data_IF_940655585712
#
_entry.id   IF_940655585712
#
_cell.length_a   1.000
_cell.length_b   1.000
_cell.length_c   1.000
_cell.angle_alpha   90.00
_cell.angle_beta   90.00
_cell.angle_gamma   90.00
#
_symmetry.space_group_name_H-M   'P 1'
#
loop_
_entity.id
_entity.type
_entity.pdbx_description
1 polymer ?
#
# COMPACT_ATOMS: atom_id res chain seq x y z
N UNK A 1 28.39 36.19 -32.41
CA UNK A 1 29.09 35.02 -31.77
C UNK A 1 30.38 36.10 -30.34
N UNK A 2 30.78 37.02 -30.47
CA UNK A 2 31.29 37.52 -29.51
C UNK A 2 30.43 38.07 -28.58
N UNK A 3 29.31 37.81 -28.44
CA UNK A 3 28.73 38.52 -27.20
C UNK A 3 28.38 37.02 -26.76
N UNK A 4 27.81 35.62 -26.78
CA UNK A 4 27.93 34.28 -26.55
C UNK A 4 28.97 33.88 -25.69
N UNK A 5 30.55 34.23 -26.41
CA UNK A 5 31.53 34.09 -25.50
C UNK A 5 32.12 35.08 -24.61
N UNK A 6 31.10 35.87 -24.31
CA UNK A 6 31.27 36.80 -23.51
C UNK A 6 30.17 36.87 -21.83
N UNK A 7 29.03 36.07 -22.64
CA UNK A 7 28.06 35.26 -21.19
C UNK A 7 28.45 34.54 -21.10
N UNK A 8 29.38 32.98 -21.39
CA UNK A 8 29.85 31.66 -21.15
C UNK A 8 31.38 32.34 -20.05
N UNK A 9 32.38 33.31 -20.48
CA UNK A 9 32.91 33.58 -19.69
C UNK A 9 32.86 33.77 -18.53
N UNK A 10 31.56 34.98 -18.29
CA UNK A 10 30.99 35.20 -17.24
C UNK A 10 30.42 34.90 -16.16
N UNK A 11 29.75 33.80 -16.70
CA UNK A 11 29.42 32.46 -16.24
C UNK A 11 29.59 31.68 -15.35
N UNK A 12 31.16 31.09 -16.31
CA UNK A 12 32.22 30.45 -15.60
C UNK A 12 32.77 30.81 -14.36
N UNK A 13 33.17 32.27 -14.40
CA UNK A 13 33.60 33.42 -13.49
C UNK A 13 32.71 33.49 -12.36
N UNK A 14 31.56 33.44 -12.50
CA UNK A 14 30.69 33.29 -11.01
C UNK A 14 30.35 32.03 -10.35
N UNK A 15 30.61 31.09 -11.20
CA UNK A 15 30.47 29.31 -10.72
C UNK A 15 32.30 29.64 -10.29
N UNK A 16 32.84 30.11 -10.39
CA UNK A 16 34.54 29.74 -9.46
C UNK A 16 34.54 30.62 -8.60
N UNK A 17 34.10 31.92 -8.25
CA UNK A 17 33.56 32.67 -7.37
C UNK A 17 32.74 32.41 -6.02
N UNK A 18 31.72 31.56 -6.97
CA UNK A 18 30.69 30.72 -5.76
C UNK A 18 31.52 29.51 -5.21
N UNK A 19 32.55 28.72 -5.88
CA UNK A 19 33.24 27.64 -5.26
C UNK A 19 34.02 28.42 -4.35
N UNK A 20 34.71 29.26 -4.68
CA UNK A 20 35.70 30.02 -3.92
C UNK A 20 35.35 30.37 -2.65
N UNK A 21 33.47 30.97 -2.46
CA UNK A 21 33.39 31.87 -1.43
C UNK A 21 32.89 30.05 -0.36
N UNK A 22 31.97 28.99 -1.09
CA UNK A 22 31.35 28.20 -0.27
C UNK A 22 32.89 27.24 0.18
N UNK A 23 34.04 27.10 -0.23
CA UNK A 23 35.48 27.01 0.21
C UNK A 23 35.79 27.37 1.63
N UNK A 24 35.20 28.91 1.77
CA UNK A 24 35.58 29.27 2.98
C UNK A 24 34.83 29.15 4.42
N UNK A 25 33.52 28.63 4.14
CA UNK A 25 32.63 28.33 4.75
C UNK A 25 32.31 26.92 5.08
N UNK A 26 33.30 26.07 5.70
CA UNK A 26 32.77 24.11 6.23
C UNK A 26 34.26 23.40 6.13
N UNK A 27 34.53 22.98 6.33
CA UNK A 27 35.29 21.35 6.41
C UNK A 27 33.89 21.15 6.14
N UNK A 28 33.79 20.03 5.64
CA UNK A 28 32.97 18.79 4.85
C UNK A 28 34.07 17.71 4.68
N UNK A 29 34.85 16.87 5.14
CA UNK A 29 35.53 15.76 4.24
C UNK A 29 34.60 14.58 4.27
N UNK A 30 34.21 15.01 3.04
CA UNK A 30 33.61 13.53 2.67
C UNK A 30 33.54 13.58 1.05
N UNK A 31 34.57 12.73 0.50
CA UNK A 31 34.74 12.75 -0.61
C UNK A 31 34.98 11.11 -0.89
N UNK A 32 33.63 9.85 -1.56
CA UNK A 32 34.01 8.82 -1.14
C UNK A 32 33.61 8.72 -3.16
N UNK A 33 34.60 7.95 -3.41
CA UNK A 33 35.54 7.63 -4.78
C UNK A 33 34.15 6.64 -5.55
N UNK A 34 32.52 7.15 -5.22
CA UNK A 34 31.61 6.43 -6.54
C UNK A 34 31.41 7.45 -7.52
N UNK A 35 31.75 8.88 -7.40
CA UNK A 35 31.02 9.58 -8.38
C UNK A 35 32.02 9.78 -9.78
N UNK A 36 33.36 9.14 -9.65
CA UNK A 36 34.29 9.02 -10.80
C UNK A 36 33.55 7.94 -11.88
N UNK A 37 32.50 7.03 -11.19
CA UNK A 37 32.26 5.49 -12.66
C UNK A 37 30.87 6.44 -13.43
N UNK A 38 30.28 7.35 -12.59
CA UNK A 38 28.83 7.89 -13.41
C UNK A 38 29.10 8.85 -14.34
N UNK A 39 30.68 9.49 -14.34
CA UNK A 39 31.19 10.52 -14.82
C UNK A 39 31.09 10.39 -16.97
N UNK A 40 31.24 8.82 -17.13
CA UNK A 40 31.59 8.13 -18.03
C UNK A 40 30.33 7.75 -19.15
N UNK A 41 29.56 7.98 -18.92
CA UNK A 41 28.32 7.80 -19.30
C UNK A 41 26.90 9.13 -19.75
N UNK A 42 27.55 10.10 -19.65
CA UNK A 42 27.13 11.69 -20.45
C UNK A 42 28.32 12.07 -20.77
N UNK A 43 27.81 11.45 -22.38
CA UNK A 43 28.06 12.21 -23.37
C UNK A 43 27.22 12.14 -24.46
N UNK A 44 25.77 11.87 -24.79
CA UNK A 44 25.56 11.36 -25.74
C UNK A 44 23.93 13.12 -25.71
N UNK A 45 24.20 14.02 -25.32
CA UNK A 45 23.31 14.96 -25.36
C UNK A 45 22.66 15.53 -26.80
N UNK A 46 21.64 15.07 -27.16
CA UNK A 46 21.16 15.94 -28.22
C UNK A 46 19.43 15.30 -28.60
N UNK A 47 18.77 14.54 -27.66
CA UNK A 47 17.10 14.77 -27.81
C UNK A 47 16.59 15.70 -26.79
N UNK A 48 16.30 16.71 -26.44
CA UNK A 48 14.92 16.96 -26.10
C UNK A 48 13.73 16.01 -26.64
N UNK A 49 13.38 15.47 -25.85
CA UNK A 49 11.90 14.30 -26.61
C UNK A 49 10.96 15.78 -25.71
N UNK A 50 10.44 16.06 -26.63
CA UNK A 50 9.40 17.03 -26.36
C UNK A 50 8.29 15.97 -26.06
N UNK A 51 7.71 16.23 -25.39
CA UNK A 51 6.30 14.99 -24.75
C UNK A 51 5.31 16.02 -25.57
N UNK A 52 5.43 16.00 -26.71
CA UNK A 52 4.48 15.71 -27.95
C UNK A 52 2.77 14.83 -27.41
N UNK A 53 1.99 15.88 -27.06
CA UNK A 53 0.80 15.00 -26.85
C UNK A 53 0.60 14.73 -28.65
N UNK A 54 1.90 13.45 -28.78
CA UNK A 54 1.01 13.05 -30.42
C UNK A 54 0.12 12.32 -30.42
N UNK A 55 -0.81 12.91 -31.21
CA UNK A 55 -2.25 12.66 -31.91
C UNK A 55 -3.02 11.39 -30.85
N UNK A 56 -3.47 11.93 -29.51
CA UNK A 56 -4.94 10.79 -29.36
C UNK A 56 -5.24 10.82 -31.01
N UNK A 57 -5.49 9.36 -31.39
CA UNK A 57 -6.36 8.82 -32.91
C UNK A 57 -8.00 8.53 -31.96
N UNK A 58 -8.48 9.59 -31.70
CA UNK A 58 -9.63 9.50 -30.96
C UNK A 58 -10.26 8.37 -32.43
N UNK A 59 -10.06 7.02 -32.24
CA UNK A 59 -10.94 6.23 -32.97
C UNK A 59 -12.27 6.24 -32.71
N UNK A 60 -12.80 7.15 -33.51
CA UNK A 60 -14.36 6.57 -33.70
C UNK A 60 -15.01 5.56 -33.98
N UNK A 61 -15.17 4.79 -33.31
CA UNK A 61 -15.40 3.66 -33.02
C UNK A 61 -17.06 3.82 -33.47
N UNK A 62 -17.24 3.53 -34.29
CA UNK A 62 -18.54 3.34 -35.17
C UNK A 62 -18.97 1.78 -34.16
N UNK A 63 -19.15 1.79 -32.65
CA UNK A 63 -19.68 0.69 -31.78
C UNK A 63 -20.95 1.41 -31.72
N UNK A 64 -22.21 0.87 -31.85
CA UNK A 64 -23.32 1.05 -31.83
C UNK A 64 -23.18 1.77 -30.06
N UNK A 65 -24.20 3.22 -29.95
CA UNK A 65 -24.76 4.29 -28.70
C UNK A 65 -24.74 3.02 -27.58
N UNK A 66 -24.09 2.79 -27.33
CA UNK A 66 -25.04 1.79 -25.60
C UNK A 66 -24.92 2.69 -24.50
N UNK A 67 -25.78 3.08 -24.40
CA UNK A 67 -26.33 4.48 -23.67
C UNK A 67 -26.75 3.72 -22.03
N UNK A 68 -26.36 2.17 -22.10
CA UNK A 68 -26.26 1.66 -20.25
C UNK A 68 -25.40 2.28 -20.12
N UNK A 69 -25.67 2.64 -18.35
CA UNK A 69 -24.99 3.47 -17.42
C UNK A 69 -23.54 2.19 -16.80
N UNK A 70 -22.61 2.83 -16.77
CA UNK A 70 -21.48 1.83 -16.02
C UNK A 70 -21.55 1.23 -14.67
N UNK A 71 -20.77 0.04 -14.67
CA UNK A 71 -20.43 -0.01 -12.72
C UNK A 71 -19.30 -0.21 -12.86
N UNK A 72 -18.62 0.26 -12.63
CA UNK A 72 -16.98 -0.25 -12.21
C UNK A 72 -16.72 -0.97 -10.94
N UNK A 73 -16.23 -2.16 -10.92
CA UNK A 73 -15.81 -2.56 -9.83
C UNK A 73 -14.77 -2.64 -9.13
N UNK A 74 -14.33 -2.18 -8.83
CA UNK A 74 -12.65 -2.27 -8.34
C UNK A 74 -12.70 -3.87 -6.85
N UNK A 75 -11.49 -4.78 -7.71
CA UNK A 75 -11.47 -5.71 -6.25
C UNK A 75 -9.76 -5.76 -6.13
N UNK A 76 -9.69 -6.75 -5.59
CA UNK A 76 -8.06 -6.37 -5.06
C UNK A 76 -7.95 -7.27 -3.65
N UNK A 77 -7.19 -8.03 -3.66
CA UNK A 77 -6.78 -8.37 -2.09
C UNK A 77 -5.80 -7.11 -0.94
N UNK A 78 -6.21 -6.98 0.36
CA UNK A 78 -5.65 -6.02 0.99
C UNK A 78 -4.06 -5.60 0.61
N UNK A 79 -3.94 -4.31 1.11
CA UNK A 79 -2.54 -3.77 -0.09
C UNK A 79 -2.70 -4.04 -0.92
N UNK A 80 -3.53 -4.10 -1.95
CA UNK A 80 -3.34 -4.00 -3.54
C UNK A 80 -3.49 -2.47 -4.40
N UNK A 81 -4.10 -1.30 -3.33
CA UNK A 81 -5.07 0.00 -3.71
C UNK A 81 -6.27 -0.02 -3.00
N UNK A 82 -6.80 -0.97 -2.94
CA UNK A 82 -8.70 -1.01 -2.78
C UNK A 82 -8.83 0.06 -1.35
N UNK A 83 -7.91 -0.89 -0.02
CA UNK A 83 -7.95 -0.27 1.28
C UNK A 83 -8.05 1.45 0.49
N UNK A 84 -7.08 1.76 -0.07
CA UNK A 84 -6.65 3.46 -0.20
C UNK A 84 -7.73 4.05 -0.93
N UNK A 85 -8.09 3.50 -2.03
CA UNK A 85 -9.18 4.11 -2.84
C UNK A 85 -10.64 4.16 -2.13
N UNK A 86 -10.93 3.20 -1.34
CA UNK A 86 -12.19 2.85 -0.15
C UNK A 86 -12.11 4.31 0.51
N UNK A 87 -10.84 4.20 0.96
CA UNK A 87 -11.15 5.40 2.32
C UNK A 87 -11.29 6.54 1.52
N UNK A 88 -10.46 6.73 0.33
CA UNK A 88 -10.75 8.34 -0.34
C UNK A 88 -11.86 8.54 -1.33
N UNK A 89 -12.37 7.56 -1.61
CA UNK A 89 -14.02 7.60 -1.79
C UNK A 89 -14.85 8.04 -0.72
N UNK A 90 -14.81 7.58 0.61
CA UNK A 90 -15.59 7.67 1.23
C UNK A 90 -15.77 8.84 2.04
N UNK A 91 -15.29 9.65 1.62
CA UNK A 91 -15.19 11.06 2.35
C UNK A 91 -16.15 12.24 1.46
N UNK A 92 -16.87 12.67 2.11
CA UNK A 92 -18.06 13.41 1.95
C UNK A 92 -17.48 14.54 0.38
N UNK A 93 -16.31 15.45 0.41
CA UNK A 93 -15.78 15.54 -0.89
C UNK A 93 -16.15 14.79 -2.19
N UNK A 94 -15.85 13.46 -1.72
CA UNK A 94 -16.12 12.58 -2.86
C UNK A 94 -17.20 12.61 -3.58
N UNK A 95 -18.26 12.38 -2.87
CA UNK A 95 -20.15 13.05 -3.01
C UNK A 95 -20.33 13.67 -3.87
N UNK A 96 -19.40 15.26 -3.65
CA UNK A 96 -19.97 16.08 -4.31
C UNK A 96 -19.23 16.53 -5.53
N UNK A 97 -17.63 15.82 -5.88
CA UNK A 97 -17.26 15.45 -6.81
C UNK A 97 -17.72 14.41 -8.12
N UNK A 98 -17.95 13.20 -7.86
CA UNK A 98 -19.10 12.18 -7.91
C UNK A 98 -20.15 12.64 -8.74
N UNK A 99 -21.21 13.39 -8.07
CA UNK A 99 -22.39 13.69 -8.10
C UNK A 99 -22.02 14.70 -10.01
N UNK A 100 -21.07 15.13 -9.62
CA UNK A 100 -20.89 15.96 -10.86
C UNK A 100 -20.83 15.28 -12.27
N UNK A 101 -20.87 13.83 -12.34
CA UNK A 101 -20.42 12.82 -13.27
C UNK A 101 -22.00 11.82 -13.47
N UNK A 102 -22.51 12.63 -12.21
CA UNK A 102 -23.54 11.72 -12.04
C UNK A 102 -23.41 9.70 -11.94
N UNK A 103 -22.20 9.59 -10.52
CA UNK A 103 -21.61 8.39 -10.82
C UNK A 103 -22.04 8.31 -8.84
N UNK A 104 -22.67 7.49 -8.76
CA UNK A 104 -22.63 6.62 -7.42
C UNK A 104 -21.90 5.91 -6.74
N UNK A 105 -21.24 6.25 -5.49
CA UNK A 105 -20.28 5.24 -4.50
C UNK A 105 -21.13 4.15 -3.93
N UNK A 106 -20.52 3.32 -4.15
CA UNK A 106 -20.78 2.47 -3.52
C UNK A 106 -20.39 1.48 -2.90
N UNK A 107 -19.51 1.71 -1.74
CA UNK A 107 -18.15 1.22 -1.04
C UNK A 107 -19.07 2.07 0.19
N UNK A 108 -17.43 0.82 1.32
CA UNK A 108 -17.92 0.95 2.49
C UNK A 108 -17.12 2.32 3.07
N UNK A 109 -18.14 3.11 3.89
CA UNK A 109 -17.23 4.68 4.44
C UNK A 109 -16.07 3.83 5.45
N UNK A 110 -14.73 4.08 5.53
CA UNK A 110 -13.77 3.74 6.61
C UNK A 110 -14.15 5.08 7.70
N UNK A 111 -15.06 6.12 7.63
CA UNK A 111 -14.97 6.96 8.56
C UNK A 111 -16.72 6.72 9.45
N UNK A 112 -16.88 5.78 9.06
CA UNK A 112 -18.59 5.36 9.85
C UNK A 112 -18.13 3.77 10.91
N UNK A 113 -16.44 3.60 11.23
CA UNK A 113 -16.83 2.79 12.37
C UNK A 113 -16.74 3.85 13.15
N UNK A 114 -17.19 4.89 13.10
CA UNK A 114 -16.75 6.04 14.76
C UNK A 114 -18.14 7.09 14.42
N UNK A 115 -18.80 6.70 13.42
CA UNK A 115 -20.59 6.98 13.59
C UNK A 115 -21.38 6.20 12.65
N UNK A 116 -22.84 6.32 13.47
CA UNK A 116 -23.91 5.52 13.18
C UNK A 116 -24.96 5.63 12.03
N UNK A 117 -24.25 6.23 11.08
CA UNK A 117 -24.65 6.35 10.05
C UNK A 117 -24.29 5.53 8.91
N UNK A 118 -24.97 4.19 9.29
CA UNK A 118 -24.67 3.19 8.10
C UNK A 118 -24.97 2.87 6.91
N UNK A 119 -24.28 2.94 5.93
CA UNK A 119 -24.73 2.91 4.43
C UNK A 119 -26.10 2.11 4.83
N UNK A 120 -27.15 2.48 3.65
CA UNK A 120 -28.64 1.93 3.61
C UNK A 120 -28.05 0.23 3.55
N UNK A 121 -26.97 -0.38 3.37
CA UNK A 121 -27.16 -1.63 3.30
C UNK A 121 -25.57 -2.13 3.40
N UNK A 122 -25.22 -2.85 4.16
CA UNK A 122 -23.98 -3.72 4.97
C UNK A 122 -23.14 -4.63 3.32
N UNK A 123 -22.32 -4.31 2.69
CA UNK A 123 -21.73 -4.76 1.52
C UNK A 123 -21.56 -6.59 1.73
N UNK A 124 -21.48 -6.72 3.26
CA UNK A 124 -21.31 -7.88 4.10
C UNK A 124 -22.43 -8.72 4.36
N UNK A 125 -23.55 -7.89 4.39
CA UNK A 125 -25.12 -8.27 4.06
C UNK A 125 -25.28 -8.57 2.74
N UNK A 126 -24.96 -8.10 1.59
CA UNK A 126 -25.35 -8.32 0.48
C UNK A 126 -25.51 -9.32 0.26
N UNK A 127 -24.22 -10.03 0.71
CA UNK A 127 -23.72 -11.69 0.45
C UNK A 127 -24.40 -12.55 1.54
N UNK A 128 -25.39 -11.90 2.02
CA UNK A 128 -26.65 -12.58 2.96
C UNK A 128 -25.99 -13.60 4.18
N UNK A 129 -24.77 -13.79 3.83
CA UNK A 129 -24.04 -14.92 5.25
C UNK A 129 -22.43 -14.45 4.69
N UNK A 130 -21.76 -14.52 6.30
CA UNK A 130 -20.12 -14.90 6.05
C UNK A 130 -20.07 -15.27 5.15
N UNK A 131 -19.52 -14.74 3.71
CA UNK A 131 -18.86 -15.51 2.62
C UNK A 131 -17.97 -16.38 2.69
N UNK A 132 -17.06 -16.52 4.01
CA UNK A 132 -16.13 -17.27 4.22
C UNK A 132 -16.86 -18.50 5.21
N UNK A 133 -18.13 -18.42 5.67
CA UNK A 133 -19.00 -19.33 6.41
C UNK A 133 -20.02 -20.06 6.07
N UNK A 134 -20.19 -20.55 5.00
CA UNK A 134 -21.19 -21.46 5.08
C UNK A 134 -21.16 -22.98 4.47
N UNK A 135 -21.46 -23.98 5.20
CA UNK A 135 -21.58 -25.23 4.87
C UNK A 135 -23.20 -25.47 4.17
N UNK A 136 -23.20 -26.50 3.08
CA UNK A 136 -24.30 -26.80 2.42
C UNK A 136 -24.83 -26.59 1.14
N UNK A 137 -24.39 -26.86 0.09
CA UNK A 137 -25.36 -27.42 -0.82
C UNK A 137 -26.84 -26.92 -0.87
N UNK A 138 -26.86 -25.64 -1.17
CA UNK A 138 -28.09 -25.23 -2.26
C UNK A 138 -28.13 -25.19 -4.08
N UNK A 139 -28.30 -25.67 -4.59
CA UNK A 139 -28.38 -25.71 -5.72
C UNK A 139 -28.84 -24.65 -6.39
N UNK A 140 -29.54 -23.71 -5.89
CA UNK A 140 -30.12 -22.38 -6.64
C UNK A 140 -28.90 -21.50 -6.38
N UNK A 141 -28.49 -20.45 -7.70
CA UNK A 141 -27.82 -19.44 -7.40
C UNK A 141 -28.02 -18.36 -5.96
N UNK A 142 -27.20 -18.03 -5.12
CA UNK A 142 -27.64 -16.93 -4.27
C UNK A 142 -28.49 -15.76 -4.84
N UNK A 143 -29.51 -15.62 -3.78
CA UNK A 143 -29.98 -14.32 -4.30
C UNK A 143 -29.58 -13.45 -3.52
N UNK A 144 -28.87 -11.82 -4.44
CA UNK A 144 -28.49 -10.84 -4.01
C UNK A 144 -29.12 -9.88 -3.54
N UNK A 145 -29.14 -9.51 -1.88
CA UNK A 145 -29.99 -8.74 -1.28
C UNK A 145 -30.98 -7.74 -1.86
N UNK A 146 -32.08 -8.27 -1.62
CA UNK A 146 -32.97 -7.04 -2.49
C UNK A 146 -32.63 -5.85 -2.38
N UNK A 147 -31.91 -5.04 -1.26
CA UNK A 147 -31.68 -3.72 -1.14
C UNK A 147 -30.65 -3.80 -2.41
N UNK A 148 -30.20 -4.29 -2.65
CA UNK A 148 -28.65 -4.17 -3.47
C UNK A 148 -29.44 -4.00 -4.62
N UNK A 149 -30.13 -5.09 -5.31
CA UNK A 149 -30.62 -5.52 -6.43
C UNK A 149 -31.39 -3.69 -6.92
N UNK A 150 -32.33 -3.38 -5.54
CA UNK A 150 -33.22 -2.69 -5.60
C UNK A 150 -32.70 -0.98 -5.61
N UNK A 151 -31.45 -1.18 -5.45
CA UNK A 151 -30.35 0.08 -5.38
C UNK A 151 -30.23 -0.07 -6.95
N UNK A 152 -29.20 -0.92 -7.65
CA UNK A 152 -28.65 -0.78 -9.05
C UNK A 152 -30.09 -0.95 -10.17
N UNK A 153 -31.15 -0.86 -9.86
CA UNK A 153 -32.15 -1.02 -10.70
C UNK A 153 -32.82 0.51 -10.34
N UNK A 154 -32.96 1.39 -8.99
CA UNK A 154 -32.98 2.68 -9.43
C UNK A 154 -31.67 3.49 -10.03
N UNK A 155 -30.67 2.86 -9.81
CA UNK A 155 -29.68 3.94 -10.22
C UNK A 155 -29.52 3.54 -11.92
N UNK A 156 -29.85 2.86 -12.39
CA UNK A 156 -30.37 2.67 -13.87
C UNK A 156 -31.42 3.42 -14.09
N UNK A 157 -32.36 3.60 -13.36
CA UNK A 157 -33.24 3.91 -13.43
C UNK A 157 -33.50 5.47 -14.16
N UNK A 158 -32.42 5.99 -12.45
CA UNK A 158 -32.12 7.79 -12.80
C UNK A 158 -30.80 7.87 -14.20
N UNK A 159 -30.18 6.96 -15.15
CA UNK A 159 -29.62 6.56 -15.65
C UNK A 159 -27.86 7.20 -14.54
N UNK A 160 -27.69 6.84 -13.56
CA UNK A 160 -26.62 6.89 -13.32
C UNK A 160 -25.39 5.80 -13.35
N UNK A 161 -24.15 6.41 -12.87
CA UNK A 161 -23.34 5.28 -13.24
C UNK A 161 -22.97 4.79 -11.76
N UNK A 162 -22.02 3.85 -11.27
CA UNK A 162 -21.38 3.18 -9.70
C UNK A 162 -20.34 2.99 -10.34
N UNK A 163 -19.53 3.12 -8.86
CA UNK A 163 -17.98 3.02 -8.74
C UNK A 163 -18.48 1.97 -7.46
N UNK A 164 -18.46 0.49 -7.48
CA UNK A 164 -17.92 -0.55 -6.24
C UNK A 164 -16.98 -0.64 -5.75
N UNK A 165 -16.67 -0.36 -4.66
CA UNK A 165 -14.76 -0.47 -3.83
C UNK A 165 -14.97 -1.26 -2.56
N UNK A 166 -14.67 -2.46 -2.42
CA UNK A 166 -14.46 -3.42 -1.42
C UNK A 166 -13.45 -4.28 -0.99
N UNK A 167 -12.76 -4.06 0.38
CA UNK A 167 -11.98 -5.37 -0.35
C UNK A 167 -12.59 -6.82 0.13
N UNK A 168 -13.61 -6.94 0.83
CA UNK A 168 -14.38 -8.15 0.28
C UNK A 168 -14.08 -8.56 -0.43
N UNK A 169 -14.45 -7.97 -1.67
CA UNK A 169 -14.69 -8.49 -3.23
C UNK A 169 -13.98 -9.56 -3.62
N UNK A 170 -12.43 -9.37 -3.01
CA UNK A 170 -11.28 -10.87 -3.48
C UNK A 170 -11.44 -11.88 -2.68
N UNK A 171 -12.61 -12.18 -1.85
CA UNK A 171 -12.96 -13.30 -1.45
C UNK A 171 -14.17 -13.64 -1.65
N UNK A 172 -15.04 -12.88 -2.45
CA UNK A 172 -16.34 -13.52 -2.99
C UNK A 172 -16.03 -14.98 -3.34
N UNK A 173 -17.67 -15.65 -2.77
CA UNK A 173 -17.58 -16.95 -3.66
C UNK A 173 -17.77 -16.84 -5.10
N UNK A 174 -17.49 -18.04 -6.23
CA UNK A 174 -17.78 -17.94 -7.20
C UNK A 174 -19.35 -17.82 -7.85
N UNK A 175 -20.22 -17.96 -6.94
CA UNK A 175 -21.83 -18.65 -7.08
C UNK A 175 -22.39 -17.13 -6.88
N UNK A 176 -21.44 -16.69 -6.05
CA UNK A 176 -21.82 -14.51 -6.05
C UNK A 176 -21.06 -13.57 -6.77
N UNK A 177 -20.45 -13.86 -7.57
CA UNK A 177 -19.94 -13.15 -8.74
C UNK A 177 -20.72 -13.25 -10.04
N UNK A 178 -21.17 -15.31 -9.99
CA UNK A 178 -22.00 -15.36 -10.90
C UNK A 178 -23.45 -14.80 -11.22
N UNK A 179 -23.99 -14.47 -9.87
CA UNK A 179 -25.11 -13.74 -9.46
C UNK A 179 -24.92 -12.16 -9.64
N UNK A 180 -24.03 -11.91 -9.41
CA UNK A 180 -23.83 -10.60 -9.80
C UNK A 180 -23.70 -9.99 -11.00
N UNK A 181 -22.93 -10.95 -11.74
CA UNK A 181 -22.33 -10.40 -13.55
C UNK A 181 -23.87 -11.15 -14.05
N UNK A 182 -25.18 -12.16 -14.20
CA UNK A 182 -26.29 -12.39 -14.63
C UNK A 182 -27.00 -11.07 -14.21
N UNK A 183 -26.81 -10.38 -12.75
CA UNK A 183 -27.97 -9.71 -12.86
C UNK A 183 -27.57 -8.12 -13.64
N UNK A 184 -25.94 -7.77 -13.64
CA UNK A 184 -25.55 -6.74 -14.39
C UNK A 184 -25.47 -6.66 -15.52
N UNK A 185 -25.01 -7.84 -16.42
CA UNK A 185 -24.73 -8.06 -17.65
C UNK A 185 -24.98 -7.49 -19.26
N UNK A 186 -26.87 -7.72 -18.53
CA UNK A 186 -27.51 -6.72 -19.79
C UNK A 186 -27.56 -5.43 -19.62
N UNK A 187 -27.93 -5.01 -18.38
CA UNK A 187 -28.32 -3.59 -17.53
C UNK A 187 -26.93 -2.62 -17.66
N UNK A 188 -25.78 -3.03 -17.30
CA UNK A 188 -24.53 -2.04 -17.11
C UNK A 188 -23.73 -2.69 -18.07
N UNK A 189 -22.61 -1.84 -18.61
CA UNK A 189 -21.59 -1.52 -18.86
C UNK A 189 -20.50 -1.75 -17.62
N UNK A 190 -20.12 -3.41 -17.42
CA UNK A 190 -19.14 -3.09 -16.35
C UNK A 190 -17.67 -3.93 -16.35
N UNK A 191 -17.03 -2.99 -15.87
CA UNK A 191 -15.44 -2.51 -15.78
C UNK A 191 -15.38 -3.63 -14.65
N UNK A 192 -14.33 -4.86 -14.55
CA UNK A 192 -13.70 -4.88 -13.07
C UNK A 192 -12.21 -4.74 -13.42
N UNK A 193 -11.72 -3.93 -12.33
CA UNK A 193 -10.69 -3.34 -11.69
C UNK A 193 -9.64 -4.19 -10.99
N UNK A 194 -8.97 -5.17 -11.38
CA UNK A 194 -8.14 -5.98 -10.29
C UNK A 194 -7.32 -5.42 -9.77
N UNK A 195 -6.84 -4.82 -8.60
CA UNK A 195 -5.18 -4.07 -7.87
C UNK A 195 -4.59 -5.48 -8.29
N UNK A 196 -3.37 -5.42 -8.58
CA UNK A 196 -2.45 -6.11 -8.53
C UNK A 196 -0.98 -5.47 -7.92
N UNK A 197 -0.27 -6.17 -6.47
CA UNK A 197 0.84 -5.67 -6.15
C UNK A 197 1.81 -6.92 -6.61
N UNK A 198 3.10 -7.06 -6.95
CA UNK A 198 4.01 -7.92 -6.74
C UNK A 198 4.16 -8.22 -5.59
N UNK A 199 4.22 -10.03 -5.55
CA UNK A 199 3.86 -11.10 -4.36
C UNK A 199 5.06 -10.55 -3.59
N UNK A 200 6.18 -10.12 -3.25
CA UNK A 200 7.34 -9.49 -2.78
C UNK A 200 7.06 -8.39 -1.94
N UNK A 201 6.12 -7.68 -2.96
CA UNK A 201 5.85 -6.32 -2.00
C UNK A 201 4.34 -6.21 -1.19
N UNK A 202 3.78 -7.36 -1.69
CA UNK A 202 2.31 -7.81 -1.44
C UNK A 202 2.47 -8.37 0.17
N UNK A 203 3.39 -9.02 0.01
CA UNK A 203 3.67 -10.20 1.41
C UNK A 203 4.06 -9.23 2.18
N UNK A 204 5.63 -8.52 2.39
CA UNK A 204 5.56 -7.52 3.21
C UNK A 204 4.82 -6.73 3.68
N UNK A 205 3.94 -5.86 2.95
CA UNK A 205 3.08 -5.40 3.50
C UNK A 205 1.96 -5.68 4.28
N UNK A 206 1.49 -6.47 3.70
CA UNK A 206 0.41 -7.53 4.79
C UNK A 206 1.25 -8.32 5.85
N UNK A 207 2.50 -9.20 5.93
CA UNK A 207 3.15 -8.95 7.20
C UNK A 207 3.19 -7.95 8.23
N UNK A 208 3.61 -6.60 7.70
CA UNK A 208 3.75 -5.31 8.51
C UNK A 208 2.51 -4.80 9.41
N UNK A 209 1.47 -5.26 8.51
CA UNK A 209 0.33 -4.78 9.18
C UNK A 209 -0.11 -5.70 9.99
N UNK A 210 -0.54 -7.09 9.50
CA UNK A 210 -1.21 -8.29 10.08
C UNK A 210 -0.60 -8.50 11.24
N UNK A 211 0.94 -9.23 10.90
CA UNK A 211 1.68 -9.77 11.92
C UNK A 211 2.46 -8.31 12.69
N UNK A 212 3.26 -6.99 11.96
CA UNK A 212 4.08 -6.77 13.21
C UNK A 212 3.04 -5.51 13.87
N UNK A 213 1.74 -4.71 12.92
CA UNK A 213 1.33 -3.78 14.17
C UNK A 213 0.07 -4.41 15.18
N UNK A 214 -0.39 -5.65 14.51
CA UNK A 214 -1.26 -6.41 15.42
C UNK A 214 -0.53 -6.99 16.64
N UNK A 215 0.72 -7.38 16.40
CA UNK A 215 1.55 -7.40 17.82
C UNK A 215 2.07 -6.34 18.10
N UNK A 216 2.27 -5.58 17.56
CA UNK A 216 2.88 -4.34 18.62
C UNK A 216 1.78 -3.54 19.07
N UNK A 217 0.76 -4.00 18.93
CA UNK A 217 -1.07 -3.34 19.70
C UNK A 217 -1.55 -4.53 20.57
N UNK A 218 -1.29 -5.52 20.59
CA UNK A 218 -1.23 -6.59 21.48
C UNK A 218 -0.88 -6.56 22.93
N UNK A 219 0.71 -6.18 22.55
CA UNK A 219 1.72 -6.00 23.14
C UNK A 219 1.50 -4.82 23.96
N UNK A 220 1.12 -3.73 23.26
CA UNK A 220 1.14 -2.21 23.72
C UNK A 220 -0.19 -1.73 23.42
N UNK A 221 -0.91 -2.09 23.71
CA UNK A 221 -2.54 -1.43 23.21
C UNK A 221 -1.92 0.38 23.66
N UNK A 222 -2.85 0.99 22.78
CA UNK A 222 -2.51 1.99 22.79
C UNK A 222 -3.15 3.11 23.66
N UNK A 223 -3.06 2.63 25.06
CA UNK A 223 -3.50 4.00 26.40
C UNK A 223 -4.99 3.92 26.93
N UNK A 224 -5.50 2.92 26.07
CA UNK A 224 -6.83 2.43 26.57
C UNK A 224 -7.04 1.87 27.63
N UNK A 225 -6.42 1.11 28.09
CA UNK A 225 -6.41 1.52 29.57
C UNK A 225 -7.34 0.11 29.76
N UNK A 226 -7.30 -1.34 29.09
CA UNK A 226 -7.17 -2.86 29.24
C UNK A 226 -6.05 -3.18 29.59
N UNK A 227 -5.63 -2.65 31.00
CA UNK A 227 -4.76 -4.08 31.97
C UNK A 227 -5.62 -5.37 32.17
N UNK A 228 -5.41 -6.24 31.22
CA UNK A 228 -5.54 -7.64 31.15
C UNK A 228 -4.90 -8.28 32.00
N UNK A 229 -4.81 -8.12 33.49
CA UNK A 229 -3.84 -8.34 34.19
C UNK A 229 -3.77 -9.64 34.83
N UNK A 230 -4.68 -10.78 33.88
CA UNK A 230 -4.33 -12.26 33.88
C UNK A 230 -3.61 -13.05 33.02
N UNK A 231 -2.82 -12.53 31.93
CA UNK A 231 -2.06 -13.54 31.26
C UNK A 231 -0.87 -13.42 31.41
N UNK A 232 0.32 -13.71 31.94
CA UNK A 232 1.55 -14.56 32.47
C UNK A 232 2.07 -15.44 31.29
N UNK A 233 1.22 -15.61 30.45
CA UNK A 233 1.83 -16.25 29.22
C UNK A 233 2.87 -15.81 28.38
N UNK A 234 4.17 -16.71 28.16
CA UNK A 234 5.44 -16.11 28.10
C UNK A 234 5.40 -15.97 26.34
N UNK A 235 4.89 -14.68 26.23
CA UNK A 235 4.51 -14.27 25.15
C UNK A 235 5.95 -14.35 24.09
N UNK A 236 6.49 -15.46 23.92
CA UNK A 236 7.74 -15.38 22.65
C UNK A 236 7.60 -14.49 21.57
N UNK A 237 9.43 -14.65 21.28
CA UNK A 237 9.66 -13.49 20.13
C UNK A 237 8.97 -13.49 19.26
N UNK A 238 8.37 -12.06 18.46
CA UNK A 238 7.30 -12.33 17.14
C UNK A 238 8.44 -13.05 16.55
N UNK A 239 7.61 -13.96 15.39
CA UNK A 239 8.08 -14.54 14.43
C UNK A 239 8.98 -13.93 13.48
N UNK A 240 10.42 -14.50 13.49
CA UNK A 240 10.99 -13.37 12.70
C UNK A 240 10.29 -13.70 11.17
N UNK A 241 10.93 -13.10 10.15
CA UNK A 241 10.33 -13.19 8.74
C UNK A 241 11.03 -14.63 8.47
N UNK A 242 10.35 -15.77 9.01
CA UNK A 242 10.92 -17.06 8.61
C UNK A 242 9.91 -16.84 7.71
N UNK A 243 10.08 -16.83 6.68
CA UNK A 243 8.42 -17.35 5.25
C UNK A 243 8.54 -18.68 5.86
N UNK A 244 7.25 -19.23 6.86
CA UNK A 244 7.39 -20.76 6.53
C UNK A 244 6.58 -21.52 5.68
N UNK A 245 7.91 -21.99 5.02
CA UNK A 245 8.45 -23.28 4.65
C UNK A 245 8.55 -24.31 5.56
N UNK A 246 9.26 -24.19 7.02
CA UNK A 246 9.04 -25.39 7.81
C UNK A 246 8.08 -25.47 9.23
N UNK A 247 6.79 -26.19 9.32
CA UNK A 247 6.84 -26.65 10.29
C UNK A 247 5.87 -25.60 11.50
N UNK A 248 4.48 -25.16 11.41
CA UNK A 248 4.33 -26.63 12.48
C UNK A 248 4.13 -25.70 13.66
N UNK A 249 3.39 -24.20 13.82
CA UNK A 249 3.34 -23.90 15.22
C UNK A 249 2.77 -22.83 15.32
N UNK A 250 1.03 -22.46 15.92
CA UNK A 250 0.30 -21.98 16.03
C UNK A 250 -0.13 -20.52 15.14
N UNK A 251 0.87 -19.71 14.36
CA UNK A 251 0.36 -18.83 13.58
C UNK A 251 0.71 -19.48 12.49
N UNK A 252 0.65 -20.03 11.51
CA UNK A 252 0.55 -20.93 10.29
C UNK A 252 -0.39 -20.36 9.24
N UNK A 253 -1.32 -19.92 10.35
CA UNK A 253 -2.65 -19.91 9.40
C UNK A 253 -2.68 -19.07 8.42
N UNK A 254 -2.20 -17.61 8.48
CA UNK A 254 -2.38 -16.36 7.14
C UNK A 254 -1.15 -16.19 6.21
N UNK A 255 -0.11 -17.28 6.55
CA UNK A 255 0.96 -16.87 5.54
C UNK A 255 1.26 -18.36 4.56
N UNK A 256 1.14 -19.47 5.45
CA UNK A 256 2.13 -20.58 4.70
C UNK A 256 0.93 -21.40 3.59
N UNK A 257 -0.54 -21.18 3.95
CA UNK A 257 -1.39 -21.77 2.96
C UNK A 257 -1.29 -21.31 1.37
N UNK A 258 -0.47 -19.68 1.28
CA UNK A 258 -0.67 -18.94 0.18
C UNK A 258 0.76 -19.92 -0.97
N UNK A 259 2.02 -20.01 0.51
CA UNK A 259 3.01 -20.51 -0.41
C UNK A 259 2.92 -21.64 -0.52
N UNK A 260 2.20 -22.70 0.27
CA UNK A 260 2.04 -23.91 -0.45
C UNK A 260 1.19 -24.59 -1.39
N UNK A 261 0.08 -23.70 -1.86
CA UNK A 261 -0.69 -23.61 -2.96
C UNK A 261 0.12 -23.50 -4.40
N UNK A 262 -0.07 -24.52 -5.49
CA UNK A 262 0.36 -24.30 -6.56
C UNK A 262 -0.53 -22.66 -7.22
N UNK A 263 -1.30 -22.15 -6.63
CA UNK A 263 -2.12 -20.74 -7.34
C UNK A 263 -1.95 -19.99 -6.06
N UNK A 264 -1.46 -18.78 -6.60
CA UNK A 264 -1.59 -17.65 -6.10
C UNK A 264 -3.00 -16.82 -5.81
N UNK A 265 -3.15 -16.35 -4.40
CA UNK A 265 -4.85 -15.78 -4.44
C UNK A 265 -5.00 -14.56 -5.74
N UNK A 266 -4.22 -14.10 -6.13
CA UNK A 266 -4.35 -13.31 -7.37
C UNK A 266 -5.10 -13.78 -8.69
N UNK A 267 -4.45 -15.00 -9.27
CA UNK A 267 -4.39 -15.97 -10.19
C UNK A 267 -5.97 -16.65 -9.65
N UNK A 268 -6.33 -17.10 -8.37
CA UNK A 268 -7.71 -17.52 -7.89
C UNK A 268 -8.58 -16.53 -7.94
N UNK A 269 -8.07 -14.90 -7.47
CA UNK A 269 -9.53 -14.33 -7.65
C UNK A 269 -10.02 -13.78 -9.12
N UNK A 270 -8.45 -13.22 -10.05
CA UNK A 270 -8.69 -13.45 -11.73
C UNK A 270 -9.56 -14.55 -12.12
N UNK A 271 -9.59 -15.46 -12.18
CA UNK A 271 -9.96 -16.38 -13.03
C UNK A 271 -11.70 -16.46 -12.37
N UNK A 272 -11.94 -16.58 -10.95
CA UNK A 272 -13.37 -16.24 -10.77
C UNK A 272 -13.72 -15.24 -11.59
N UNK A 273 -13.53 -13.93 -11.46
CA UNK A 273 -14.02 -12.72 -12.20
C UNK A 273 -14.20 -12.89 -13.94
N UNK A 274 -12.75 -13.64 -14.49
CA UNK A 274 -12.76 -13.39 -15.59
C UNK A 274 -13.50 -14.57 -16.43
N UNK A 275 -14.66 -15.61 -15.60
CA UNK A 275 -15.19 -16.36 -15.56
C UNK A 275 -16.76 -16.03 -16.31
N UNK A 276 -16.93 -14.73 -15.56
CA UNK A 276 -18.43 -14.00 -15.44
C UNK A 276 -18.28 -12.65 -15.88
N UNK A 277 -17.13 -11.88 -16.31
CA UNK A 277 -16.96 -10.73 -16.56
C UNK A 277 -16.11 -10.50 -18.14
N UNK A 278 -16.63 -10.25 -19.14
CA UNK A 278 -15.80 -9.66 -20.39
C UNK A 278 -14.82 -8.27 -19.89
N UNK A 279 -15.09 -7.61 -19.49
CA UNK A 279 -13.82 -6.61 -19.38
C UNK A 279 -13.05 -6.64 -17.60
N UNK A 280 -12.39 -7.57 -17.54
CA UNK A 280 -11.65 -7.34 -16.60
C UNK A 280 -10.24 -6.84 -16.81
N UNK A 281 -9.90 -5.76 -15.91
CA UNK A 281 -8.34 -4.92 -16.55
C UNK A 281 -7.65 -5.48 -14.93
N UNK A 282 -6.13 -6.25 -15.34
CA UNK A 282 -5.33 -5.82 -14.12
C UNK A 282 -4.87 -4.93 -14.14
N UNK A 283 -5.22 -3.99 -13.01
CA UNK A 283 -3.83 -2.69 -12.19
C UNK A 283 -2.49 -3.50 -12.03
N UNK A 284 -1.63 -2.76 -12.30
CA UNK A 284 -0.51 -3.32 -11.67
C UNK A 284 0.31 -1.83 -11.47
N UNK A 285 0.31 -2.26 -9.97
CA UNK A 285 1.05 -1.06 -9.09
C UNK A 285 2.23 -0.73 -9.55
N UNK A 286 2.91 -1.32 -9.87
CA UNK A 286 4.35 -1.64 -10.33
C UNK A 286 4.02 -0.35 -11.96
N UNK A 287 3.30 -0.52 -12.62
CA UNK A 287 2.95 0.39 -13.49
C UNK A 287 2.55 1.82 -13.94
N UNK A 288 1.92 1.84 -12.84
CA UNK A 288 2.01 3.50 -12.09
C UNK A 288 2.32 3.92 -12.43
N UNK A 289 2.90 5.32 -13.15
CA UNK A 289 3.65 6.22 -13.69
C UNK A 289 3.82 7.22 -12.21
N UNK A 290 5.08 7.09 -11.90
CA UNK A 290 5.73 8.34 -10.68
C UNK A 290 5.39 9.21 -11.51
N UNK A 291 4.69 10.71 -10.88
CA UNK A 291 4.60 11.73 -10.82
C UNK A 291 4.98 12.51 -10.35
N UNK A 292 5.49 13.52 -10.55
CA UNK A 292 6.77 14.92 -10.26
C UNK A 292 5.01 16.12 -9.33
N UNK A 293 4.44 15.72 -9.79
CA UNK A 293 3.20 16.77 -9.57
C UNK A 293 2.85 15.92 -7.60
N UNK A 294 3.22 14.92 -7.13
CA UNK A 294 3.39 14.60 -6.12
C UNK A 294 1.73 13.94 -6.21
N UNK A 295 1.03 13.80 -7.08
CA UNK A 295 -0.22 12.65 -6.87
C UNK A 295 -0.44 12.15 -7.09
N UNK A 296 -1.59 11.21 -6.00
CA UNK A 296 -1.49 9.54 -6.17
C UNK A 296 -1.61 9.06 -7.42
N UNK A 297 -0.67 8.35 -7.74
CA UNK A 297 -0.95 7.48 -9.12
C UNK A 297 -1.71 6.58 -9.52
N UNK A 298 -2.32 6.28 -8.19
CA UNK A 298 -3.34 4.89 -8.21
C UNK A 298 -4.96 5.66 -8.18
N UNK A 299 -4.96 6.66 -7.86
CA UNK A 299 -5.88 7.31 -7.77
C UNK A 299 -6.34 7.80 -8.83
N UNK A 300 -5.10 9.01 -9.89
CA UNK A 300 -5.36 9.06 -11.24
C UNK A 300 -5.39 8.43 -11.81
N UNK A 301 -4.51 7.21 -12.00
CA UNK A 301 -5.39 5.77 -13.21
C UNK A 301 -6.82 5.23 -13.27
N UNK A 302 -7.34 5.03 -11.47
CA UNK A 302 -8.28 4.50 -11.20
C UNK A 302 -8.99 5.50 -11.55
N UNK A 303 -9.32 6.77 -11.88
CA UNK A 303 -10.28 7.90 -12.35
C UNK A 303 -10.08 8.13 -13.75
N UNK A 304 -8.88 8.18 -14.17
CA UNK A 304 -8.81 8.88 -15.53
C UNK A 304 -8.92 7.38 -16.50
N UNK A 305 -8.31 6.18 -16.17
CA UNK A 305 -8.03 5.21 -17.61
C UNK A 305 -9.40 4.20 -17.10
N UNK A 306 -9.62 3.73 -16.06
CA UNK A 306 -10.30 2.35 -15.55
C UNK A 306 -11.68 3.44 -16.02
N UNK A 307 -12.33 4.71 -14.93
CA UNK A 307 -13.63 4.91 -15.11
C UNK A 307 -13.55 5.25 -16.81
N UNK A 308 -15.22 4.70 -16.87
CA UNK A 308 -15.26 5.34 -18.44
C UNK A 308 -15.85 6.79 -18.96
N UNK A 309 -14.80 6.95 -19.63
CA UNK A 309 -15.03 8.79 -19.83
C UNK A 309 -14.46 9.35 -19.04
N UNK A 310 -13.70 8.63 -17.67
CA UNK A 310 -12.67 9.56 -17.25
C UNK A 310 -11.84 10.55 -17.74
N UNK A 311 -11.10 10.60 -18.70
CA UNK A 311 -10.52 11.47 -19.15
C UNK A 311 -10.81 12.69 -19.19
N UNK A 312 -12.38 12.85 -19.83
CA UNK A 312 -13.00 13.76 -19.91
C UNK A 312 -14.09 14.37 -19.16
N UNK A 313 -14.24 13.55 -17.88
CA UNK A 313 -15.30 13.35 -16.68
C UNK A 313 -14.42 14.95 -15.87
N UNK A 314 -15.47 15.17 -15.25
CA UNK A 314 -15.05 16.19 -13.92
C UNK A 314 -14.13 15.44 -12.90
N UNK A 315 -14.77 14.28 -12.75
CA UNK A 315 -13.84 13.41 -11.44
C UNK A 315 -12.39 13.05 -11.36
N UNK A 316 -11.77 13.05 -13.15
CA UNK A 316 -10.67 12.59 -13.55
C UNK A 316 -9.60 14.10 -12.92
N UNK A 317 -10.26 15.49 -13.21
CA UNK A 317 -9.46 16.66 -12.95
C UNK A 317 -9.59 17.12 -11.32
N UNK A 318 -10.59 16.64 -10.67
CA UNK A 318 -10.53 17.03 -9.88
C UNK A 318 -10.12 15.90 -8.85
N UNK A 319 -9.65 14.19 -8.99
CA UNK A 319 -9.11 13.23 -8.70
C UNK A 319 -8.27 14.02 -7.70
N UNK A 320 -6.90 15.05 -8.18
CA UNK A 320 -6.00 15.43 -6.92
C UNK A 320 -6.85 15.62 -5.93
N UNK A 321 -7.55 16.95 -5.85
CA UNK A 321 -8.84 17.28 -4.75
C UNK A 321 -8.91 16.26 -3.69
N UNK A 322 -9.33 15.07 -4.23
CA UNK A 322 -9.74 14.37 -3.73
C UNK A 322 -8.71 13.32 -2.61
N UNK A 323 -7.14 13.16 -3.23
CA UNK A 323 -6.59 12.95 -2.67
C UNK A 323 -5.74 13.78 -1.46
N UNK A 324 -5.71 15.00 -1.20
CA UNK A 324 -5.65 15.95 -0.67
C UNK A 324 -6.96 16.20 0.47
N UNK A 325 -7.83 16.17 0.40
CA UNK A 325 -8.74 16.00 0.80
C UNK A 325 -9.19 14.99 1.97
N UNK A 326 -8.85 13.60 1.69
CA UNK A 326 -9.07 12.00 1.85
C UNK A 326 -8.26 12.37 3.31
N UNK A 327 -7.41 13.03 3.45
CA UNK A 327 -6.32 12.97 4.80
C UNK A 327 -5.59 11.82 4.85
N UNK A 328 -5.33 10.72 3.39
CA UNK A 328 -5.08 9.38 3.90
C UNK A 328 -3.45 10.06 3.15
N UNK A 329 -2.68 10.44 4.57
CA UNK A 329 -1.25 10.29 4.01
C UNK A 329 -1.24 8.86 4.52
N UNK A 330 0.09 8.85 3.23
CA UNK A 330 0.80 7.70 3.04
C UNK A 330 1.99 7.55 4.10
N UNK A 331 1.23 6.97 5.39
CA UNK A 331 2.30 7.01 6.48
C UNK A 331 3.58 6.02 6.46
N UNK A 332 3.89 6.12 5.49
CA UNK A 332 5.34 4.82 4.98
C UNK A 332 6.41 5.33 5.30
N UNK A 333 6.69 5.62 6.46
CA UNK A 333 7.83 6.10 6.50
C UNK A 333 8.47 4.62 7.05
N UNK A 334 9.17 4.37 5.97
CA UNK A 334 9.96 2.66 5.98
C UNK A 334 10.63 2.50 7.40
N UNK A 335 11.16 3.33 7.87
CA UNK A 335 11.52 3.63 9.49
C UNK A 335 10.74 2.99 10.31
N UNK A 336 9.49 3.74 10.24
CA UNK A 336 8.26 3.25 11.14
C UNK A 336 8.47 2.56 11.62
N UNK A 337 7.79 1.00 11.13
CA UNK A 337 8.01 -0.17 11.59
C UNK A 337 9.48 -0.62 12.74
N UNK A 338 10.23 -0.49 12.14
CA UNK A 338 11.71 -0.71 12.71
C UNK A 338 11.89 0.17 14.10
N UNK A 339 11.75 1.44 14.24
CA UNK A 339 11.24 1.79 15.44
C UNK A 339 9.96 1.52 16.25
N UNK A 340 9.13 1.19 15.95
CA UNK A 340 7.84 0.79 16.60
C UNK A 340 8.23 -0.86 17.03
N UNK A 341 9.05 -1.81 15.95
CA UNK A 341 9.30 -3.17 16.56
C UNK A 341 10.41 -2.60 17.96
N UNK A 342 11.13 -1.93 17.81
CA UNK A 342 12.48 -1.57 19.03
C UNK A 342 11.51 -0.71 19.93
N UNK A 343 10.48 0.07 19.96
CA UNK A 343 9.47 0.68 21.07
C UNK A 343 8.75 -0.72 21.42
N UNK A 344 8.23 -1.47 21.00
CA UNK A 344 7.75 -2.66 21.73
C UNK A 344 8.41 -3.09 22.48
N UNK A 345 9.76 -3.57 21.74
CA UNK A 345 10.31 -4.64 22.64
C UNK A 345 10.97 -3.76 23.76
N UNK A 346 11.28 -2.79 23.39
CA UNK A 346 12.04 -1.87 24.70
C UNK A 346 11.16 -2.21 25.76
N UNK A 347 9.30 -1.83 25.74
CA UNK A 347 8.77 -2.09 26.13
C UNK A 347 8.53 -3.28 27.25
N UNK A 348 8.38 -4.21 26.39
CA UNK A 348 8.14 -6.08 26.89
C UNK A 348 9.38 -6.33 27.86
N UNK A 349 10.53 -5.95 27.42
CA UNK A 349 12.22 -5.88 28.26
C UNK A 349 11.92 -5.12 29.53
N UNK A 350 10.98 -4.05 30.19
CA UNK A 350 10.74 -3.30 30.99
C UNK A 350 11.79 -2.35 31.06
N UNK A 351 12.51 -1.43 29.75
CA UNK A 351 13.84 -0.51 29.55
C UNK A 351 13.11 0.53 29.91
N UNK A 352 11.78 0.63 29.32
CA UNK A 352 10.99 2.08 29.33
C UNK A 352 9.96 2.11 30.66
N UNK A 353 9.34 3.01 30.97
CA UNK A 353 8.25 3.14 31.70
C UNK A 353 7.34 2.51 30.93
N UNK A 354 5.96 1.75 31.18
CA UNK A 354 4.91 1.48 30.11
C UNK A 354 3.38 2.79 30.30
N UNK A 355 4.19 3.61 31.23
CA UNK A 355 3.08 4.64 31.22
C UNK A 355 3.14 5.58 30.06
N UNK A 356 4.56 5.09 29.54
CA UNK A 356 4.87 6.45 28.04
C UNK A 356 3.91 5.80 27.00
N UNK A 357 3.55 6.67 26.25
CA UNK A 357 2.98 6.67 25.02
C UNK A 357 4.09 5.65 23.40
N UNK A 358 3.32 5.21 22.89
CA UNK A 358 4.33 3.95 21.97
C UNK A 358 5.27 5.25 21.01
N UNK A 359 3.73 5.73 20.31
CA UNK A 359 4.47 7.28 19.06
C UNK A 359 5.67 8.01 19.65
N UNK A 360 5.38 8.88 21.02
CA UNK A 360 6.32 9.05 21.61
C UNK A 360 7.96 8.60 22.18
N UNK A 361 7.43 7.29 22.48
CA UNK A 361 8.66 6.60 22.55
C UNK A 361 9.56 6.17 21.11
N UNK A 362 8.47 5.88 19.95
CA UNK A 362 9.61 5.53 18.94
C UNK A 362 10.25 7.23 18.32
N UNK A 363 9.29 8.35 18.33
CA UNK A 363 9.97 9.07 18.07
C UNK A 363 11.02 9.78 18.88
N UNK A 364 11.35 9.38 19.84
CA UNK A 364 12.85 9.42 20.67
C UNK A 364 14.09 8.68 20.48
N UNK A 365 13.25 6.96 20.15
CA UNK A 365 14.27 6.15 19.82
C UNK A 365 14.72 7.28 18.23
N UNK A 366 14.05 7.20 17.68
CA UNK A 366 13.97 7.74 16.37
C UNK A 366 15.09 9.02 15.87
N UNK A 367 14.71 9.73 17.29
CA UNK A 367 15.42 11.38 17.27
C UNK A 367 17.10 10.52 18.12
N UNK A 368 17.09 10.05 19.29
CA UNK A 368 18.60 9.51 19.48
C UNK A 368 19.39 8.53 18.50
N UNK A 369 18.69 7.81 17.55
CA UNK A 369 19.12 7.43 16.55
C UNK A 369 20.28 8.08 15.73
N UNK A 370 19.37 9.21 14.91
CA UNK A 370 20.03 10.24 14.02
C UNK A 370 20.56 10.99 15.05
N UNK A 371 20.82 11.95 16.30
CA UNK A 371 21.77 12.44 16.75
C UNK A 371 23.16 11.96 17.33
N UNK A 372 22.77 10.67 17.33
CA UNK A 372 24.16 9.75 18.58
C UNK A 372 25.16 8.84 18.03
N UNK A 373 23.95 8.21 16.98
CA UNK A 373 25.16 7.17 15.67
C UNK A 373 25.75 7.83 14.67
N UNK A 374 25.04 8.66 14.46
CA UNK A 374 25.67 8.79 12.49
C UNK A 374 25.53 8.16 11.42
N UNK A 375 24.46 7.21 12.14
CA UNK A 375 24.53 5.92 11.47
C UNK A 375 23.54 5.93 10.52
N UNK A 376 23.23 5.96 9.80
CA UNK A 376 22.05 5.76 8.33
C UNK A 376 21.39 4.87 8.64
N UNK A 377 22.05 3.29 8.64
CA UNK A 377 20.87 2.19 9.05
C UNK A 377 20.96 1.52 10.65
N UNK A 378 20.04 1.18 10.99
CA UNK A 378 20.08 0.05 11.91
C UNK A 378 20.75 -0.97 11.63
N UNK A 379 21.22 -2.23 12.89
CA UNK A 379 21.27 -3.48 12.36
C UNK A 379 20.01 -4.17 12.45
N UNK A 380 20.56 -4.89 10.95
CA UNK A 380 19.15 -5.70 10.80
C UNK A 380 19.35 -7.29 10.70
N UNK A 381 18.41 -7.93 10.71
CA UNK A 381 18.60 -9.47 10.63
C UNK A 381 18.04 -9.68 9.15
N UNK A 382 18.47 -10.63 8.16
CA UNK A 382 17.82 -10.82 6.89
C UNK A 382 17.56 -12.06 6.88
N UNK A 383 15.99 -12.30 6.11
CA UNK A 383 16.32 -13.90 5.93
C UNK A 383 17.60 -14.67 5.04
N UNK A 384 17.33 -15.88 5.13
CA UNK A 384 18.46 -16.73 4.59
C UNK A 384 18.37 -16.38 2.75
N UNK A 385 19.65 -16.32 2.26
CA UNK A 385 19.49 -16.15 0.99
C UNK A 385 18.70 -17.30 0.34
N UNK A 386 18.51 -18.37 0.50
CA UNK A 386 17.68 -19.43 -0.26
C UNK A 386 16.19 -18.58 0.34
N UNK A 387 15.49 -18.70 1.45
CA UNK A 387 14.27 -17.97 1.56
C UNK A 387 14.50 -16.83 0.76
N UNK A 388 15.06 -15.62 0.50
CA UNK A 388 14.50 -15.14 -0.94
C UNK A 388 15.09 -15.40 -2.11
N UNK A 389 15.72 -16.82 -2.61
CA UNK A 389 15.27 -17.20 -3.77
C UNK A 389 14.00 -17.96 -3.91
N UNK A 390 13.26 -18.53 -2.72
CA UNK A 390 11.83 -18.98 -2.94
C UNK A 390 10.96 -18.09 -3.60
N UNK A 391 11.43 -16.63 -2.42
CA UNK A 391 9.99 -15.73 -2.65
C UNK A 391 10.15 -15.34 -4.00
N UNK A 392 11.51 -14.56 -4.49
CA UNK A 392 11.78 -14.57 -5.90
C UNK A 392 11.68 -15.37 -7.10
N UNK A 393 11.66 -16.76 -6.74
CA UNK A 393 10.81 -17.30 -7.80
C UNK A 393 9.40 -17.86 -8.01
N UNK A 394 8.90 -17.53 -6.66
CA UNK A 394 7.28 -17.20 -6.25
C UNK A 394 6.69 -15.92 -7.20
N UNK A 395 7.70 -15.08 -7.14
CA UNK A 395 7.04 -13.52 -7.71
C UNK A 395 7.26 -13.76 -8.74
N UNK A 396 7.79 -13.98 -9.13
CA UNK A 396 8.43 -14.46 -10.65
C UNK A 396 7.28 -15.12 -11.26
N UNK A 397 6.96 -16.48 -10.66
CA UNK A 397 6.11 -17.47 -11.96
C UNK A 397 4.74 -17.12 -11.30
N UNK A 398 4.44 -16.09 -10.45
CA UNK A 398 2.77 -15.64 -10.29
C UNK A 398 2.33 -14.74 -10.96
N UNK A 399 3.35 -13.80 -11.24
CA UNK A 399 3.44 -12.50 -12.58
C UNK A 399 3.29 -13.23 -13.70
N UNK A 400 4.56 -14.07 -14.02
CA UNK A 400 4.26 -14.74 -15.54
C UNK A 400 2.67 -15.52 -15.48
N UNK A 401 2.06 -15.70 -14.50
CA UNK A 401 0.38 -16.84 -15.03
C UNK A 401 -0.36 -15.45 -15.23
N UNK A 402 -0.46 -14.62 -14.48
CA UNK A 402 -1.44 -13.39 -14.05
C UNK A 402 -1.11 -13.02 -16.20
N UNK A 403 -0.23 -12.32 -16.17
CA UNK A 403 -0.02 -11.45 -17.87
C UNK A 403 0.14 -12.21 -18.59
N UNK A 404 0.05 -13.62 -18.58
CA UNK A 404 0.00 -14.41 -20.03
C UNK A 404 -1.39 -14.53 -20.12
N UNK A 405 -2.43 -14.02 -19.07
CA UNK A 405 -4.09 -14.98 -19.16
C UNK A 405 -4.63 -13.47 -19.55
N UNK A 406 -4.27 -11.96 -18.81
CA UNK A 406 -4.53 -10.89 -19.03
C UNK A 406 -4.66 -10.06 -20.42
N UNK A 407 -3.54 -10.39 -20.89
CA UNK A 407 -3.08 -9.42 -22.13
C UNK A 407 -2.84 -10.64 -23.39
N UNK A 408 -3.19 -10.03 -24.47
CA UNK A 408 -2.33 -10.48 -26.04
C UNK A 408 -1.09 -9.72 -26.05
N UNK A 409 -0.24 -9.81 -24.98
CA UNK A 409 1.12 -9.12 -25.02
C UNK A 409 2.53 -10.24 -25.63
N UNK A 410 2.58 -9.37 -26.73
CA UNK A 410 3.79 -10.24 -27.36
C UNK A 410 4.98 -10.52 -26.41
N UNK A 411 5.50 -11.76 -26.65
CA UNK A 411 6.55 -11.82 -26.16
C UNK A 411 7.97 -10.91 -25.64
N UNK A 412 7.94 -10.05 -26.29
CA UNK A 412 8.76 -8.77 -25.62
C UNK A 412 8.14 -7.80 -23.99
N UNK A 413 7.08 -7.71 -24.28
CA UNK A 413 6.26 -7.39 -23.61
C UNK A 413 6.39 -8.15 -22.12
N UNK A 414 5.94 -9.21 -21.94
CA UNK A 414 6.83 -9.95 -21.51
C UNK A 414 7.96 -9.79 -20.78
N UNK A 415 8.76 -10.06 -21.65
CA UNK A 415 10.56 -10.03 -21.51
C UNK A 415 10.30 -8.32 -20.49
N UNK A 416 9.94 -7.43 -20.97
CA UNK A 416 10.73 -6.09 -20.72
C UNK A 416 9.90 -6.18 -19.06
N UNK A 417 8.44 -6.71 -18.84
CA UNK A 417 7.94 -6.65 -17.90
C UNK A 417 8.95 -7.42 -16.40
N UNK A 418 9.11 -8.74 -17.37
CA UNK A 418 9.83 -9.59 -16.19
C UNK A 418 11.03 -9.03 -16.00
N UNK A 419 12.05 -8.03 -16.38
CA UNK A 419 12.98 -7.53 -16.16
C UNK A 419 12.75 -5.93 -15.32
N UNK A 420 11.34 -5.61 -15.80
CA UNK A 420 11.15 -4.58 -14.54
C UNK A 420 10.58 -5.51 -13.26
N UNK A 421 9.92 -6.03 -13.13
CA UNK A 421 9.87 -7.44 -12.09
C UNK A 421 11.40 -7.30 -11.09
N UNK A 422 11.82 -8.12 -11.53
CA UNK A 422 13.59 -8.18 -10.96
C UNK A 422 14.20 -7.44 -10.76
N UNK A 423 13.76 -6.00 -11.43
CA UNK A 423 15.17 -5.00 -10.85
C UNK A 423 14.40 -4.38 -9.47
N UNK A 424 13.07 -4.46 -9.56
CA UNK A 424 12.28 -3.79 -8.35
C UNK A 424 12.46 -4.96 -7.14
N UNK A 425 12.37 -6.29 -7.61
CA UNK A 425 12.90 -7.24 -6.31
C UNK A 425 14.37 -6.91 -6.12
N UNK A 426 15.23 -6.96 -6.82
CA UNK A 426 16.36 -6.13 -6.67
C UNK A 426 16.81 -5.28 -5.58
N UNK A 427 16.27 -4.47 -5.95
CA UNK A 427 16.23 -3.07 -5.31
C UNK A 427 15.83 -3.32 -4.25
N UNK A 428 14.44 -3.68 -3.75
CA UNK A 428 13.91 -4.21 -2.02
C UNK A 428 14.94 -5.34 -1.62
N UNK A 429 16.00 -5.87 -2.07
CA UNK A 429 17.31 -6.78 -1.20
C UNK A 429 18.44 -5.68 -0.87
N UNK A 430 18.50 -5.09 -2.01
CA UNK A 430 19.74 -3.67 -1.67
C UNK A 430 19.07 -2.65 -0.42
N UNK A 431 18.08 -2.68 -0.45
CA UNK A 431 17.55 -1.35 0.34
C UNK A 431 16.90 -2.79 2.02
N UNK A 432 17.21 -3.83 2.08
CA UNK A 432 17.40 -4.09 3.72
C UNK A 432 15.60 -4.14 3.80
N UNK A 433 14.73 -4.39 2.70
CA UNK A 433 13.02 -4.12 3.06
C UNK A 433 12.81 -5.51 3.15
N UNK A 434 13.45 -6.67 3.20
CA UNK A 434 13.10 -8.25 3.71
C UNK A 434 13.61 -8.41 4.86
N UNK A 435 14.82 -7.26 5.80
CA UNK A 435 15.18 -7.66 6.94
C UNK A 435 14.44 -7.01 7.89
N UNK A 436 14.50 -7.88 9.43
CA UNK A 436 14.03 -6.93 10.23
C UNK A 436 14.90 -6.19 11.47
N UNK A 437 14.54 -5.30 12.01
CA UNK A 437 15.70 -4.84 12.82
C UNK A 437 16.23 -5.85 13.93
N UNK A 438 17.59 -6.00 14.09
CA UNK A 438 17.96 -6.95 15.07
C UNK A 438 17.69 -6.50 16.51
N UNK A 439 16.59 -6.55 17.19
CA UNK A 439 16.92 -6.20 18.46
C UNK A 439 17.67 -6.89 19.44
N UNK A 440 18.36 -7.69 19.33
CA UNK A 440 19.09 -8.46 20.16
C UNK A 440 20.59 -7.68 20.34
N UNK A 441 21.07 -7.45 18.85
CA UNK A 441 22.28 -6.78 18.92
C UNK A 441 22.20 -5.33 19.51
N UNK A 442 20.58 -4.66 19.46
CA UNK A 442 20.30 -2.90 19.25
C UNK A 442 20.30 -3.00 21.39
N UNK A 443 19.60 -3.70 21.92
CA UNK A 443 19.68 -4.16 23.26
C UNK A 443 21.09 -4.67 24.45
N UNK A 444 21.43 -5.52 23.42
CA UNK A 444 22.67 -5.53 24.32
C UNK A 444 24.05 -4.51 24.08
N UNK A 445 23.99 -3.96 23.09
CA UNK A 445 24.90 -3.21 22.79
C UNK A 445 24.94 -1.35 23.23
N UNK A 446 25.91 -0.82 23.17
CA UNK A 446 25.82 0.69 23.07
C UNK A 446 24.79 1.84 23.13
N UNK A 447 23.72 0.83 23.17
CA UNK A 447 22.23 1.42 23.28
C UNK A 447 21.85 1.53 24.65
N UNK A 448 22.09 1.24 25.75
CA UNK A 448 22.36 1.48 26.91
C UNK A 448 21.93 2.67 27.23
N UNK A 449 22.75 4.26 26.75
CA UNK A 449 22.50 5.17 26.96
C UNK A 449 21.09 5.78 26.26
N UNK A 450 20.32 5.25 25.18
CA UNK A 450 18.56 5.15 24.98
C UNK A 450 18.19 4.87 26.18
N UNK A 451 18.30 3.82 27.04
CA UNK A 451 17.52 2.93 28.06
C UNK A 451 17.09 4.52 29.12
N UNK A 452 18.85 4.67 29.24
CA UNK A 452 18.95 5.66 30.35
C UNK A 452 18.45 7.28 29.92
N UNK A 453 18.34 7.68 28.35
CA UNK A 453 17.37 8.73 27.96
C UNK A 453 16.17 8.76 28.60
N UNK A 454 15.28 7.34 28.22
CA UNK A 454 14.01 7.20 28.31
C UNK A 454 13.98 7.09 29.96
N UNK A 455 14.51 6.75 30.72
CA UNK A 455 13.92 6.73 32.26
C UNK A 455 14.07 8.15 32.36
N UNK A 456 14.97 8.76 31.64
CA UNK A 456 15.08 10.63 31.89
C UNK A 456 14.13 11.54 31.58
N UNK A 457 13.33 11.11 30.41
CA UNK A 457 12.16 11.81 29.95
C UNK A 457 10.85 11.29 30.46
N UNK A 458 10.98 10.25 31.16
CA UNK A 458 9.91 9.69 31.55
C UNK A 458 9.64 10.62 33.30
N UNK A 459 10.90 10.11 33.94
CA UNK A 459 10.97 11.34 35.19
C UNK A 459 10.32 12.48 35.20
N UNK A 460 10.71 13.19 33.86
CA UNK A 460 10.66 14.84 33.15
C UNK A 460 8.84 15.01 33.10
N UNK A 461 8.16 13.81 32.34
CA UNK A 461 6.41 13.88 32.28
C UNK A 461 6.00 13.66 33.16
N UNK A 462 6.73 12.60 34.06
CA UNK A 462 5.64 12.49 34.99
C UNK A 462 5.48 12.37 36.65
N UNK A 463 6.98 12.87 36.49
CA UNK A 463 7.97 13.38 37.94
C UNK A 463 8.32 12.41 38.88
N UNK A 464 8.96 12.45 39.73
CA UNK A 464 9.57 11.12 40.56
C UNK A 464 8.34 10.05 40.80
N UNK A 465 8.91 8.84 40.39
CA UNK A 465 8.01 7.68 40.75
C UNK A 465 7.70 8.13 42.29
N UNK A 466 8.46 8.15 43.07
CA UNK A 466 8.17 8.27 44.48
C UNK A 466 6.55 9.07 45.10
N UNK A 467 6.38 9.97 43.84
CA UNK A 467 5.03 10.49 44.40
C UNK A 467 3.92 9.22 43.94
N UNK A 468 3.50 8.41 43.18
CA UNK A 468 2.88 7.95 42.87
C UNK A 468 2.63 6.51 43.58
N UNK A 469 3.68 6.16 44.35
CA UNK A 469 2.99 4.80 45.17
C UNK A 469 2.58 5.31 46.57
N UNK A 470 2.49 6.40 46.87
CA UNK A 470 1.76 6.32 47.92
C UNK A 470 0.19 7.07 47.92
N UNK A 471 -0.36 6.66 46.60
CA UNK A 471 -1.82 6.84 46.68
C UNK A 471 -2.00 5.47 47.32
N UNK A 472 -2.93 5.34 48.58
CA UNK A 472 -3.62 3.70 48.80
C UNK A 472 -4.84 2.90 48.45
N UNK A 473 -4.89 2.16 47.90
CA UNK A 473 -5.75 1.66 46.89
C UNK A 473 -6.87 1.40 48.21
#
# INVERSE_FOLDING_TARGET
>A
MRMVRFVVILACAACLVLAAFLGRYGRYDMWDANALSLASMTIDSGHLVDYGVDDVVVVDDDDDDDDRPFLVVHIGPHKTGTTFLQGTLSVESADGILDMDDIYYLGTSMRLFRREDKLPFDLRSVFNDDPFRMSSSSSSLPDLNEDFGSLLSRMIDSNRSGILIHEALHGVRPEYVRALATYTNERWRVVVAMGYRPMHEWLLSRFNQFVRDEYSSSIWPDGTGRDDDDDDDEIGFPPHLRFGLSTGTGYDSYTVPYLSRDTSIFEEVLDVWTEHFDDVRLVDMMDLPSRSDGRDPLLMHFMCEIVPGGYTSNICRRASDLADESGIYHASSEYGMAYQTLATWSWQMHLIDRRLDREFVMDNIRLYHRRRLNETALPVLCPPPADVDVLRNWTIRTDERLFRRTDHHDQESLMMRSRKLLGSFEKWIHRNRFCTVDVSILLHDDWKPLIKFFAKSARRRFGSPERYEAQPQ
#
